data_IF_559371280035
#
_entry.id   IF_559371280035
#
_cell.length_a   1.000
_cell.length_b   1.000
_cell.length_c   1.000
_cell.angle_alpha   90.00
_cell.angle_beta   90.00
_cell.angle_gamma   90.00
#
_symmetry.space_group_name_H-M   'P 1'
#
loop_
_entity.id
_entity.type
_entity.pdbx_description
1 polymer ?
#
# COMPACT_ATOMS: atom_id res chain seq x y z
N UNK A 1 10.74 -3.26 28.48
CA UNK A 1 10.09 -3.18 27.21
C UNK A 1 10.89 -2.64 26.25
N UNK A 2 10.97 -3.87 25.22
CA UNK A 2 11.78 -3.73 23.89
C UNK A 2 10.89 -2.88 23.43
N UNK A 3 10.67 -1.24 22.43
CA UNK A 3 9.91 -1.18 21.79
C UNK A 3 10.45 -1.60 20.56
N UNK A 4 9.20 -2.72 20.03
CA UNK A 4 9.54 -3.34 18.60
C UNK A 4 9.67 -1.91 17.94
N UNK A 5 10.90 -2.20 16.59
CA UNK A 5 10.92 -1.00 15.92
C UNK A 5 10.31 -0.95 14.87
N UNK A 6 9.79 -0.02 15.18
CA UNK A 6 8.79 0.39 13.80
C UNK A 6 9.27 0.79 12.57
N UNK A 7 8.81 0.00 11.74
CA UNK A 7 8.67 -0.19 9.88
C UNK A 7 9.15 1.05 9.34
N UNK A 8 10.82 1.40 8.94
CA UNK A 8 10.36 2.56 8.38
C UNK A 8 9.29 2.82 6.60
N UNK A 9 9.76 3.92 6.19
CA UNK A 9 9.42 3.94 5.00
C UNK A 9 10.13 3.53 3.84
N UNK A 10 11.80 2.92 3.88
CA UNK A 10 12.03 2.62 3.06
C UNK A 10 12.58 0.94 3.38
N UNK A 11 11.70 0.42 4.39
CA UNK A 11 12.05 -0.73 4.60
C UNK A 11 10.20 -1.17 4.36
N UNK A 12 9.16 -0.24 4.05
CA UNK A 12 7.67 -0.70 3.44
C UNK A 12 8.16 -0.88 2.06
N UNK A 13 8.90 0.32 1.40
CA UNK A 13 9.31 0.22 0.17
C UNK A 13 9.72 -1.46 -0.33
N UNK A 14 10.81 -1.58 0.18
CA UNK A 14 11.12 -3.03 0.49
C UNK A 14 9.93 -3.83 -0.16
N UNK A 15 9.31 -4.11 0.97
CA UNK A 15 8.43 -5.21 0.81
C UNK A 15 7.53 -4.77 -0.97
N UNK A 16 6.84 -3.27 -1.23
CA UNK A 16 6.03 -3.12 -1.68
C UNK A 16 6.90 -3.67 -3.38
N UNK A 17 7.81 -3.48 -3.64
CA UNK A 17 8.48 -3.69 -4.67
C UNK A 17 8.26 -5.09 -5.04
N UNK A 18 7.96 -6.28 -4.04
CA UNK A 18 7.52 -7.66 -4.31
C UNK A 18 6.31 -7.71 -4.64
N UNK A 19 5.39 -6.90 -4.69
CA UNK A 19 3.42 -7.73 -4.32
C UNK A 19 3.76 -7.33 -6.15
N UNK A 20 2.61 -8.20 -6.18
CA UNK A 20 1.76 -8.08 -7.50
C UNK A 20 1.78 -6.69 -7.84
N UNK A 21 1.72 -5.64 -9.51
CA UNK A 21 1.48 -4.76 -9.24
C UNK A 21 -0.06 -4.77 -10.02
N UNK A 22 -0.51 -5.79 -10.47
CA UNK A 22 -2.11 -6.18 -10.66
C UNK A 22 -2.79 -6.74 -9.92
N UNK A 23 -4.06 -6.28 -9.55
CA UNK A 23 -5.02 -7.00 -8.45
C UNK A 23 -6.53 -6.26 -8.91
N UNK A 24 -7.51 -7.57 -8.81
CA UNK A 24 -8.64 -6.96 -9.82
C UNK A 24 -9.27 -5.96 -8.97
N UNK A 25 -9.67 -5.91 -7.55
CA UNK A 25 -10.34 -5.47 -6.59
C UNK A 25 -9.75 -3.72 -6.72
N UNK A 26 -8.92 -3.81 -6.81
CA UNK A 26 -8.31 -2.03 -6.93
C UNK A 26 -8.87 -1.78 -8.02
N UNK A 27 -8.62 -2.37 -9.21
CA UNK A 27 -8.65 -1.81 -10.61
C UNK A 27 -10.71 -1.47 -10.47
N UNK A 28 -11.29 -2.29 -9.65
CA UNK A 28 -13.26 -1.88 -10.05
C UNK A 28 -12.86 -0.60 -8.99
N UNK A 29 -12.28 -0.58 -8.24
CA UNK A 29 -12.47 0.73 -7.28
C UNK A 29 -12.03 2.07 -8.16
N UNK A 30 -10.73 2.14 -8.50
CA UNK A 30 -10.71 2.75 -9.13
C UNK A 30 -11.66 3.33 -10.16
N UNK A 31 -12.83 2.91 -11.32
CA UNK A 31 -13.51 2.64 -11.73
C UNK A 31 -14.43 3.23 -11.58
N UNK A 32 -14.64 2.79 -10.07
CA UNK A 32 -16.67 3.35 -9.32
C UNK A 32 -16.47 4.82 -9.22
N UNK A 33 -14.94 5.20 -8.03
CA UNK A 33 -14.48 6.43 -8.13
C UNK A 33 -13.58 7.44 -9.20
N UNK A 34 -13.89 6.83 -10.25
CA UNK A 34 -13.11 7.71 -11.53
C UNK A 34 -11.80 8.15 -10.62
N UNK A 35 -10.97 7.38 -10.20
CA UNK A 35 -9.86 7.91 -9.45
C UNK A 35 -8.94 7.28 -9.94
N UNK A 36 -7.54 7.20 -10.32
CA UNK A 36 -6.62 6.04 -10.24
C UNK A 36 -5.79 6.18 -11.86
N UNK A 37 -5.29 5.15 -12.11
CA UNK A 37 -4.37 4.39 -13.16
C UNK A 37 -5.68 5.44 -14.52
N UNK A 38 -5.01 6.60 -15.65
CA UNK A 38 -6.20 6.61 -16.58
C UNK A 38 -6.97 7.57 -16.33
N UNK A 39 -7.10 8.26 -15.10
CA UNK A 39 -8.16 9.41 -14.94
C UNK A 39 -7.06 10.73 -14.18
N UNK A 40 -7.68 11.77 -14.42
CA UNK A 40 -7.07 12.92 -14.01
C UNK A 40 -5.82 13.06 -14.64
N UNK A 41 -4.74 14.15 -13.84
CA UNK A 41 -3.22 13.58 -14.48
C UNK A 41 -2.42 12.99 -13.75
N UNK A 42 -2.70 11.55 -13.83
CA UNK A 42 -2.37 10.70 -13.27
C UNK A 42 -0.50 10.07 -13.56
N UNK A 43 0.48 10.45 -12.92
CA UNK A 43 2.13 10.41 -13.29
C UNK A 43 2.15 8.75 -13.34
N UNK A 44 1.47 7.83 -12.91
CA UNK A 44 1.76 6.88 -12.41
C UNK A 44 1.23 5.87 -13.83
N UNK A 45 1.77 4.51 -14.16
CA UNK A 45 0.68 3.34 -14.66
C UNK A 45 0.56 2.26 -13.85
N UNK A 46 0.55 2.38 -12.51
CA UNK A 46 0.56 1.77 -11.98
C UNK A 46 -0.08 2.15 -10.24
N UNK A 47 -0.91 1.56 -9.42
CA UNK A 47 -1.02 2.11 -7.74
C UNK A 47 0.77 1.09 -6.64
N UNK A 48 1.32 0.59 -7.49
CA UNK A 48 2.53 -0.19 -7.14
C UNK A 48 3.20 1.41 -7.23
N UNK A 49 3.44 1.69 -8.85
CA UNK A 49 4.23 2.99 -8.93
C UNK A 49 4.20 4.14 -8.72
N UNK A 50 2.88 4.22 -7.67
CA UNK A 50 2.42 5.51 -7.39
C UNK A 50 3.15 5.45 -5.71
N UNK A 51 2.29 4.11 -4.94
CA UNK A 51 3.29 4.31 -3.45
C UNK A 51 5.02 4.03 -3.79
N UNK A 52 5.60 3.74 -5.26
CA UNK A 52 6.97 3.59 -4.94
C UNK A 52 7.58 5.49 -5.04
N UNK A 53 6.46 5.96 -5.84
CA UNK A 53 6.94 7.63 -6.34
C UNK A 53 6.63 8.12 -4.55
N UNK A 54 5.61 8.26 -3.86
CA UNK A 54 5.08 8.64 -2.84
C UNK A 54 6.47 8.19 -1.58
N UNK A 55 6.69 6.59 -1.46
CA UNK A 55 7.74 6.63 -0.28
C UNK A 55 9.18 7.51 -0.92
N UNK A 56 9.44 7.90 -1.98
CA UNK A 56 11.12 8.64 -2.52
C UNK A 56 10.83 9.78 -1.81
N UNK A 57 9.90 10.49 -1.62
CA UNK A 57 9.50 11.81 -1.04
C UNK A 57 9.83 11.38 0.11
N UNK A 58 10.38 10.55 0.96
CA UNK A 58 10.64 10.66 2.52
C UNK A 58 12.15 10.49 3.00
N UNK A 59 12.70 10.15 1.77
CA UNK A 59 14.11 10.23 1.80
C UNK A 59 14.75 11.68 1.42
N UNK A 60 13.63 13.03 1.39
CA UNK A 60 14.11 14.07 1.43
C UNK A 60 12.83 15.28 1.64
N UNK A 61 13.54 16.09 1.42
CA UNK A 61 11.79 17.38 1.60
C UNK A 61 10.83 17.39 1.17
N UNK A 62 10.84 15.95 -0.25
CA UNK A 62 9.72 15.79 -0.59
C UNK A 62 9.14 17.04 -1.41
N UNK A 63 8.09 16.40 -2.27
CA UNK A 63 6.97 17.47 -3.26
C UNK A 63 6.52 18.83 -2.65
N UNK A 64 6.61 18.04 -1.51
CA UNK A 64 5.68 19.62 -0.05
C UNK A 64 7.07 20.28 0.34
N UNK A 65 8.05 20.26 0.34
CA UNK A 65 9.42 20.82 0.88
C UNK A 65 9.30 21.02 2.13
N UNK A 66 9.13 19.47 2.86
CA UNK A 66 8.90 19.07 3.81
C UNK A 66 10.58 19.39 5.07
N UNK A 67 10.07 19.95 6.44
CA UNK A 67 11.41 20.04 7.27
C UNK A 67 11.83 18.43 7.56
N UNK A 68 13.01 18.40 7.23
CA UNK A 68 13.61 17.53 7.55
C UNK A 68 14.07 17.00 8.74
N UNK A 69 14.17 16.19 9.79
CA UNK A 69 13.96 15.98 11.05
C UNK A 69 13.43 15.10 12.04
N UNK A 70 12.53 14.95 11.87
CA UNK A 70 11.54 13.89 12.36
C UNK A 70 11.22 12.02 11.82
N UNK A 71 11.65 11.61 13.15
CA UNK A 71 11.25 10.20 12.55
C UNK A 71 10.07 9.72 11.85
N UNK A 72 9.67 9.68 10.53
CA UNK A 72 8.33 9.40 9.73
C UNK A 72 8.54 8.26 9.99
N UNK A 73 7.89 7.21 10.73
CA UNK A 73 7.56 5.57 10.02
C UNK A 73 6.86 5.54 8.88
N UNK A 74 6.49 4.02 8.71
CA UNK A 74 5.64 3.61 7.70
C UNK A 74 3.71 3.72 7.79
N UNK A 75 3.79 3.85 9.77
CA UNK A 75 2.52 4.10 9.48
C UNK A 75 2.00 5.46 9.63
N UNK A 76 3.04 6.47 9.62
CA UNK A 76 2.87 7.66 9.44
C UNK A 76 2.48 7.93 8.08
N UNK A 77 3.09 7.15 6.82
CA UNK A 77 3.42 7.74 5.79
C UNK A 77 1.88 6.95 5.51
N UNK A 78 1.49 5.62 5.84
CA UNK A 78 0.12 5.10 5.71
C UNK A 78 -1.07 5.72 5.68
N UNK A 79 -1.16 6.68 7.05
CA UNK A 79 -1.98 7.54 7.21
C UNK A 79 -2.12 8.85 6.48
N UNK A 80 -1.15 9.52 5.88
CA UNK A 80 -1.29 10.53 5.17
C UNK A 80 -1.48 10.33 3.75
N UNK A 81 -1.45 9.08 3.01
CA UNK A 81 -2.29 9.09 1.75
C UNK A 81 -3.32 9.39 1.63
N UNK A 82 -3.77 10.61 0.91
CA UNK A 82 -4.88 11.03 0.04
C UNK A 82 -5.75 10.19 -1.13
N UNK A 83 -5.34 8.80 -1.26
CA UNK A 83 -5.89 8.15 -2.40
C UNK A 83 -6.43 7.13 -2.20
N UNK A 84 -7.28 6.90 -1.93
CA UNK A 84 -8.16 5.91 -1.81
C UNK A 84 -8.33 4.47 -2.53
N UNK A 85 -8.37 4.03 -4.09
CA UNK A 85 -6.92 3.09 -4.72
C UNK A 85 -5.46 2.45 -4.30
N UNK A 86 -5.23 3.71 -3.94
CA UNK A 86 -3.87 3.29 -3.81
C UNK A 86 -3.74 2.06 -2.40
N UNK A 87 -4.27 3.23 -1.59
CA UNK A 87 -4.46 2.11 -0.10
C UNK A 87 -5.08 0.81 0.05
N UNK A 88 -6.26 0.70 -0.97
CA UNK A 88 -6.85 -0.41 -1.29
C UNK A 88 -5.90 -1.34 -2.09
N UNK A 89 -5.26 -0.61 -3.09
CA UNK A 89 -4.08 -1.67 -3.59
C UNK A 89 -2.86 -2.32 -2.63
N UNK A 90 -2.87 -1.71 -2.03
CA UNK A 90 -1.70 -2.11 -0.95
C UNK A 90 -2.25 -3.37 0.22
N UNK A 91 -3.55 -3.00 0.47
CA UNK A 91 -4.18 -4.12 1.50
C UNK A 91 -4.24 -5.62 0.64
N UNK A 92 -5.05 -5.43 -0.63
CA UNK A 92 -5.20 -6.09 -1.71
C UNK A 92 -3.50 -6.91 -2.20
N UNK A 93 -2.92 -6.34 -2.42
CA UNK A 93 -1.93 -7.16 -3.01
C UNK A 93 -1.14 -7.50 -2.03
N UNK A 94 -1.36 -7.35 -0.34
CA UNK A 94 -0.88 -8.08 0.72
C UNK A 94 -1.23 -9.59 1.17
N UNK A 95 -2.56 -9.63 0.23
CA UNK A 95 -3.69 -10.65 0.63
C UNK A 95 -4.34 -10.75 2.06
N UNK A 96 -4.61 -9.47 2.29
CA UNK A 96 -5.74 -9.04 3.42
C UNK A 96 -7.07 -9.85 3.13
N UNK A 97 -7.68 -10.52 4.03
CA UNK A 97 -8.88 -11.14 3.89
C UNK A 97 -9.74 -10.63 2.90
N UNK A 98 -10.36 -11.57 1.69
CA UNK A 98 -11.10 -10.54 1.13
C UNK A 98 -12.95 -10.38 1.41
N UNK A 99 -13.52 -10.55 2.84
CA UNK A 99 -14.55 -10.07 3.29
C UNK A 99 -14.10 -8.52 3.67
N UNK A 100 -13.03 -8.56 4.04
CA UNK A 100 -12.15 -7.28 4.63
C UNK A 100 -12.02 -5.44 3.94
N UNK A 101 -11.64 -7.02 2.38
CA UNK A 101 -11.94 -6.25 1.28
C UNK A 101 -12.79 -5.25 0.70
N UNK A 102 -13.68 -6.47 0.90
CA UNK A 102 -14.93 -5.90 0.34
C UNK A 102 -15.49 -5.02 1.34
N UNK A 103 -15.53 -4.90 2.38
CA UNK A 103 -16.11 -4.34 3.05
C UNK A 103 -15.37 -3.08 3.29
N UNK A 104 -14.04 -3.16 3.28
CA UNK A 104 -13.47 -1.53 2.68
C UNK A 104 -13.51 -1.31 1.14
N UNK A 105 -14.38 -1.84 0.65
CA UNK A 105 -14.74 -1.19 -0.94
C UNK A 105 -16.19 -0.68 -0.44
N UNK A 106 -17.43 -1.36 -0.12
CA UNK A 106 -18.34 -0.47 0.47
C UNK A 106 -17.77 0.61 1.50
N UNK A 107 -17.21 0.84 2.20
CA UNK A 107 -17.11 1.78 2.77
C UNK A 107 -16.39 3.02 2.63
N UNK A 108 -15.46 2.58 1.43
CA UNK A 108 -14.65 3.58 0.34
C UNK A 108 -15.89 4.66 -0.48
N UNK A 109 -16.64 3.12 -1.18
CA UNK A 109 -17.80 3.56 -2.32
C UNK A 109 -19.10 4.55 -1.67
N UNK A 110 -19.54 4.38 -0.35
CA UNK A 110 -20.30 4.65 0.12
C UNK A 110 -19.81 6.10 1.50
N UNK A 111 -18.89 6.63 1.07
CA UNK A 111 -18.16 7.34 1.94
C UNK A 111 -18.51 9.18 1.15
N UNK A 112 -18.57 10.05 1.43
CA UNK A 112 -18.67 11.54 0.53
C UNK A 112 -17.80 11.84 -0.69
N UNK A 113 -17.88 12.11 -1.56
CA UNK A 113 -16.96 12.27 -2.67
C UNK A 113 -15.47 12.58 -2.24
N UNK A 114 -15.11 12.19 -1.22
CA UNK A 114 -13.58 13.33 -1.10
C UNK A 114 -12.61 12.61 -0.80
N UNK A 115 -11.50 12.84 -1.01
CA UNK A 115 -10.33 12.17 -0.75
C UNK A 115 -10.11 11.37 0.48
N UNK A 116 -10.21 12.48 1.68
CA UNK A 116 -9.68 12.54 2.66
C UNK A 116 -10.93 11.59 3.47
N UNK A 117 -12.55 12.04 3.28
CA UNK A 117 -13.29 11.16 3.62
C UNK A 117 -13.28 9.75 2.96
N UNK A 118 -13.00 9.69 2.12
CA UNK A 118 -12.70 7.81 0.71
C UNK A 118 -11.50 7.27 2.35
N UNK A 119 -10.53 7.95 2.25
CA UNK A 119 -9.23 7.10 2.62
C UNK A 119 -9.63 7.37 4.05
N UNK A 120 -10.56 7.98 4.72
CA UNK A 120 -10.65 7.72 6.30
C UNK A 120 -11.86 6.70 6.33
N UNK A 121 -12.22 6.37 5.43
CA UNK A 121 -13.27 5.27 5.67
C UNK A 121 -12.70 3.75 5.57
N UNK A 122 -11.74 3.42 4.56
CA UNK A 122 -10.96 2.86 3.96
C UNK A 122 -10.16 2.52 5.43
N UNK A 123 -9.25 3.44 5.94
CA UNK A 123 -8.52 2.88 7.19
C UNK A 123 -9.09 2.12 8.40
N UNK A 124 -10.65 2.80 9.16
CA UNK A 124 -11.78 2.56 9.78
C UNK A 124 -11.81 1.04 9.03
N UNK A 125 -11.35 0.19 8.54
CA UNK A 125 -11.92 -1.05 8.09
C UNK A 125 -10.93 -2.15 7.62
N UNK A 126 -9.44 -1.19 7.29
CA UNK A 126 -8.12 -1.38 7.54
C UNK A 126 -6.69 -0.39 8.05
N UNK A 127 -6.91 -0.61 9.28
CA UNK A 127 -5.83 0.49 9.83
C UNK A 127 -4.43 -0.27 9.77
N UNK A 128 -3.17 0.57 10.16
CA UNK A 128 -2.28 0.32 9.67
C UNK A 128 -1.47 -1.12 10.55
N UNK A 129 -2.04 -1.18 11.75
CA UNK A 129 -1.82 -2.82 12.13
C UNK A 129 -2.39 -3.92 11.68
N UNK A 130 -3.16 -4.12 10.53
CA UNK A 130 -3.43 -4.85 9.76
C UNK A 130 -2.53 -5.21 8.45
N UNK A 131 -1.95 -4.23 8.17
CA UNK A 131 -1.11 -3.86 6.73
C UNK A 131 0.57 -4.64 8.11
N UNK A 132 0.84 -4.03 8.86
CA UNK A 132 1.90 -4.20 9.60
C UNK A 132 1.94 -5.43 9.95
N UNK A 133 0.64 -6.56 10.63
CA UNK A 133 1.11 -7.51 10.30
C UNK A 133 1.00 -8.57 9.59
N UNK A 134 0.61 -8.08 8.45
CA UNK A 134 0.72 -8.95 7.21
C UNK A 134 2.06 -9.17 6.74
N UNK A 135 2.98 -7.49 6.62
CA UNK A 135 4.18 -7.30 6.50
C UNK A 135 4.86 -8.52 7.44
N UNK A 136 4.34 -8.18 8.53
CA UNK A 136 5.46 -9.05 9.26
C UNK A 136 5.52 -11.04 9.77
N UNK A 137 4.19 -11.22 9.13
CA UNK A 137 4.54 -12.81 8.57
C UNK A 137 4.59 -13.07 7.75
N UNK A 138 5.20 -12.06 6.66
CA UNK A 138 6.02 -12.47 5.14
C UNK A 138 7.32 -12.87 5.59
N UNK A 139 7.86 -14.11 5.43
CA UNK A 139 9.39 -14.33 5.72
C UNK A 139 10.07 -12.88 5.17
N UNK A 140 11.04 -12.18 5.96
CA UNK A 140 12.15 -11.54 4.91
C UNK A 140 12.48 -12.67 4.11
N UNK A 141 12.78 -11.66 2.55
CA UNK A 141 13.51 -12.41 1.75
C UNK A 141 14.67 -13.21 1.96
N UNK A 142 14.65 -14.23 2.66
CA UNK A 142 15.98 -14.79 2.97
C UNK A 142 16.41 -15.48 1.39
N UNK A 143 17.46 -15.49 0.87
CA UNK A 143 17.84 -16.15 -0.82
C UNK A 143 17.56 -17.36 -1.25
N UNK A 144 16.99 -18.12 -0.34
CA UNK A 144 16.86 -19.39 -0.64
C UNK A 144 15.55 -19.58 -1.11
N UNK A 145 14.06 -18.64 -0.79
CA UNK A 145 12.68 -18.51 -1.45
C UNK A 145 13.03 -18.57 -2.82
N UNK A 146 13.39 -17.85 -3.67
CA UNK A 146 13.59 -17.61 -5.14
C UNK A 146 14.25 -18.24 -5.73
N UNK A 147 15.08 -19.14 -5.36
CA UNK A 147 15.65 -20.58 -5.79
C UNK A 147 14.40 -21.89 -5.68
N UNK A 148 13.95 -22.09 -4.81
CA UNK A 148 13.08 -22.92 -4.54
C UNK A 148 11.84 -22.65 -5.63
N UNK A 149 10.78 -21.67 -5.92
CA UNK A 149 10.12 -20.91 -6.78
C UNK A 149 10.74 -21.54 -7.54
N UNK A 150 11.52 -21.19 -8.32
CA UNK A 150 12.19 -21.36 -9.70
C UNK A 150 12.50 -22.67 -10.25
N UNK A 151 12.62 -23.37 -8.99
CA UNK A 151 13.14 -24.80 -9.02
C UNK A 151 12.02 -25.80 -9.35
N UNK A 152 10.47 -25.37 -8.74
CA UNK A 152 9.15 -26.17 -8.89
C UNK A 152 8.94 -25.92 -10.24
N UNK A 153 9.21 -24.73 -11.25
CA UNK A 153 8.38 -24.03 -12.04
C UNK A 153 9.35 -24.99 -13.69
N UNK A 154 10.37 -25.72 -13.28
CA UNK A 154 11.31 -26.12 -14.45
C UNK A 154 11.35 -27.90 -14.03
N UNK A 155 10.44 -28.41 -13.64
CA UNK A 155 10.35 -30.03 -13.31
C UNK A 155 9.04 -30.49 -13.96
N UNK A 156 8.28 -29.06 -14.88
CA UNK A 156 7.14 -29.79 -15.75
C UNK A 156 7.57 -29.88 -17.56
#
# INVERSE_FOLDING_TARGET
>A
MRREASLSPKQLGRHIKLLEPDTPKHKALEQVLHEGVGYGDAWYSSQKEHWLGWLREYSGPGAYGRKTGHSRDARYVYNHIQCAPMLFWLAEALDIPEVTLDQAFVAVTSAPARNASQCAAFRNVVPWEAIESTIGLRPPPCGLTELLQRLRVKSA
#
